data_IF_666946005070
#
_entry.id   IF_666946005070
#
_cell.length_a   1.000
_cell.length_b   1.000
_cell.length_c   1.000
_cell.angle_alpha   90.00
_cell.angle_beta   90.00
_cell.angle_gamma   90.00
#
_symmetry.space_group_name_H-M   'P 1'
#
loop_
_entity.id
_entity.type
_entity.pdbx_description
1 polymer ?
#
# COMPACT_ATOMS: atom_id res chain seq x y z
N UNK A 1 2.45 11.51 11.43
CA UNK A 1 2.60 9.72 10.53
C UNK A 1 1.32 9.43 9.69
N UNK A 2 2.24 8.98 8.72
CA UNK A 2 1.13 8.64 7.19
C UNK A 2 0.62 6.81 7.52
N UNK A 3 -0.55 6.51 6.80
CA UNK A 3 -1.40 5.14 7.33
C UNK A 3 -1.22 4.88 5.83
N UNK A 4 -0.74 3.56 5.59
CA UNK A 4 -0.84 2.79 4.05
C UNK A 4 -1.46 1.39 4.12
N UNK A 5 -2.32 1.17 3.63
CA UNK A 5 -3.16 0.53 2.83
C UNK A 5 -2.34 -0.48 1.75
N UNK A 6 -1.73 -1.66 2.22
CA UNK A 6 -1.49 -2.27 1.23
C UNK A 6 -2.38 -4.07 1.04
N UNK A 7 -3.09 -3.57 -0.09
CA UNK A 7 -4.23 -4.70 -0.42
C UNK A 7 -3.07 -6.16 -1.27
N UNK A 8 -2.70 -6.99 -0.46
CA UNK A 8 -2.48 -8.46 -0.78
C UNK A 8 -3.07 -9.86 -1.05
N UNK A 9 -2.71 -10.41 -1.37
CA UNK A 9 -3.63 -12.12 -1.51
C UNK A 9 -2.11 -12.96 -1.15
N UNK A 10 -2.33 -14.20 -0.18
CA UNK A 10 -2.01 -14.80 -0.38
C UNK A 10 -1.39 -15.70 -1.46
N UNK A 11 -0.01 -16.54 -1.64
CA UNK A 11 0.89 -16.77 -2.45
C UNK A 11 1.56 -15.47 -3.60
N UNK A 12 1.24 -14.27 -3.13
CA UNK A 12 1.46 -13.31 -3.98
C UNK A 12 2.98 -12.71 -3.65
N UNK A 13 4.50 -13.19 -4.70
CA UNK A 13 5.39 -12.76 -4.30
C UNK A 13 5.78 -11.57 -4.31
N UNK A 14 5.16 -10.88 -5.31
CA UNK A 14 5.30 -9.43 -5.23
C UNK A 14 4.80 -8.69 -4.41
N UNK A 15 3.72 -9.06 -3.47
CA UNK A 15 3.11 -8.45 -2.28
C UNK A 15 3.94 -8.14 -1.28
N UNK A 16 4.69 -10.03 -0.84
CA UNK A 16 5.79 -10.11 0.13
C UNK A 16 6.85 -8.97 -0.29
N UNK A 17 7.54 -9.10 -1.20
CA UNK A 17 8.93 -8.03 -1.55
C UNK A 17 8.14 -7.31 -1.66
N UNK A 18 6.94 -6.22 -1.72
CA UNK A 18 6.90 -4.95 -1.51
C UNK A 18 6.46 -4.57 0.35
N UNK A 19 6.12 -5.44 0.78
CA UNK A 19 5.40 -5.03 2.08
C UNK A 19 6.74 -5.42 3.14
N UNK A 20 7.93 -6.23 2.61
CA UNK A 20 9.03 -5.68 2.99
C UNK A 20 9.84 -4.57 3.33
N UNK A 21 9.68 -4.23 1.90
CA UNK A 21 10.35 -2.68 1.61
C UNK A 21 9.53 -1.35 2.19
N UNK A 22 8.16 -1.64 2.88
CA UNK A 22 7.30 -0.87 3.27
C UNK A 22 7.40 -0.99 4.57
N UNK A 23 7.37 -1.93 5.04
CA UNK A 23 8.02 -2.28 6.70
C UNK A 23 9.34 -1.45 7.12
N UNK A 24 10.16 -1.11 6.41
CA UNK A 24 11.53 -0.50 6.65
C UNK A 24 11.31 1.46 6.58
N UNK A 25 9.86 1.48 6.29
CA UNK A 25 9.63 3.35 6.26
C UNK A 25 8.85 3.47 7.40
N UNK A 26 9.32 4.54 7.89
CA UNK A 26 8.43 5.52 8.74
C UNK A 26 7.05 5.44 8.46
N UNK A 27 6.10 4.77 8.56
CA UNK A 27 4.88 4.55 8.29
C UNK A 27 3.75 3.25 8.80
N UNK A 28 2.70 4.08 8.97
CA UNK A 28 1.92 2.68 9.59
C UNK A 28 1.16 1.75 8.76
N UNK A 29 1.67 0.62 8.21
CA UNK A 29 1.21 -0.27 7.08
C UNK A 29 0.21 -1.08 7.49
N UNK A 30 -0.98 -1.06 7.02
CA UNK A 30 -2.32 -1.85 7.25
C UNK A 30 -1.88 -2.98 5.94
N UNK A 31 -1.90 -4.03 6.33
CA UNK A 31 -1.92 -5.19 5.33
C UNK A 31 -3.71 -6.02 4.94
N UNK A 32 -4.26 -5.85 3.53
CA UNK A 32 -5.41 -6.38 3.67
C UNK A 32 -5.19 -7.60 2.91
N UNK A 33 -5.76 -8.84 3.19
CA UNK A 33 -6.15 -9.75 2.30
C UNK A 33 -7.63 -9.48 1.56
N UNK A 34 -7.50 -9.34 0.38
CA UNK A 34 -8.38 -9.11 -0.58
C UNK A 34 -9.36 -10.42 -1.07
N UNK A 35 -8.75 -11.49 -0.56
CA UNK A 35 -9.26 -13.08 -0.32
C UNK A 35 -10.39 -13.07 0.90
N UNK A 36 -10.16 -12.36 1.69
CA UNK A 36 -11.17 -12.41 3.13
C UNK A 36 -12.21 -11.60 3.00
N UNK A 37 -12.71 -10.22 1.75
CA UNK A 37 -13.58 -9.34 1.61
C UNK A 37 -13.90 -9.89 0.08
N UNK A 38 -15.23 -9.91 -0.11
CA UNK A 38 -15.17 -10.16 -2.00
C UNK A 38 -15.51 -8.81 -2.54
N UNK A 39 -15.88 -7.75 -1.76
CA UNK A 39 -15.91 -6.54 -2.29
C UNK A 39 -14.11 -6.27 -2.98
N UNK A 40 -13.29 -6.03 -1.98
CA UNK A 40 -12.09 -6.15 -2.02
C UNK A 40 -10.96 -6.90 -3.03
N UNK A 41 -11.56 -8.31 -3.69
CA UNK A 41 -11.07 -8.99 -4.35
C UNK A 41 -11.68 -9.05 -5.13
N UNK A 42 -13.46 -8.60 -6.06
CA UNK A 42 -13.43 -8.14 -6.94
C UNK A 42 -12.93 -7.29 -7.50
N UNK A 43 -12.55 -5.91 -6.66
CA UNK A 43 -11.89 -4.64 -7.29
C UNK A 43 -10.31 -4.71 -7.77
N UNK A 44 -9.52 -5.66 -6.87
CA UNK A 44 -8.10 -5.80 -6.91
C UNK A 44 -7.69 -7.49 -7.40
N UNK A 45 -8.20 -8.39 -7.55
CA UNK A 45 -8.12 -9.78 -7.68
C UNK A 45 -6.90 -9.63 -9.14
N UNK A 46 -6.98 -8.65 -10.02
CA UNK A 46 -5.56 -8.48 -10.74
C UNK A 46 -4.94 -7.30 -11.41
N UNK A 47 -5.07 -6.70 -10.02
CA UNK A 47 -4.25 -5.61 -9.71
C UNK A 47 -3.48 -5.75 -8.88
N UNK A 48 -3.43 -6.34 -7.75
CA UNK A 48 -2.85 -6.58 -6.28
C UNK A 48 -0.87 -6.76 -6.96
N UNK A 49 0.10 -6.46 -6.14
CA UNK A 49 -0.78 -5.86 -5.33
C UNK A 49 -1.29 -3.69 -5.37
N UNK A 50 -1.98 -3.82 -4.59
CA UNK A 50 -2.49 -2.40 -4.68
C UNK A 50 -2.09 -1.35 -3.29
N UNK A 51 -1.32 -0.09 -3.24
CA UNK A 51 -1.59 0.52 -1.74
C UNK A 51 -2.18 1.71 -2.31
N UNK A 52 -2.63 1.55 -1.26
CA UNK A 52 -3.39 3.05 -0.84
C UNK A 52 -2.83 3.73 0.38
N UNK A 53 -3.01 5.16 0.50
CA UNK A 53 -3.10 6.23 1.34
C UNK A 53 -4.38 6.27 1.83
N UNK A 54 -4.10 6.58 3.25
CA UNK A 54 -5.33 6.44 4.26
C UNK A 54 -5.19 8.08 4.97
N UNK A 55 -6.36 9.30 3.93
CA UNK A 55 -6.44 11.00 4.15
C UNK A 55 -6.68 11.34 5.27
N UNK A 56 -7.60 9.88 6.03
CA UNK A 56 -8.42 10.41 7.35
C UNK A 56 -8.76 9.24 7.99
N UNK A 57 -8.50 9.44 9.92
CA UNK A 57 -8.69 8.16 10.44
C UNK A 57 -9.96 8.48 10.90
N UNK A 58 -11.14 9.84 11.05
CA UNK A 58 -12.07 9.96 11.58
C UNK A 58 -13.18 9.32 10.60
N UNK A 59 -14.40 9.65 11.58
CA UNK A 59 -15.74 8.83 10.85
C UNK A 59 -15.90 8.86 9.14
N UNK A 60 -15.08 9.88 8.04
CA UNK A 60 -14.77 10.22 6.84
C UNK A 60 -13.93 9.85 5.90
N UNK A 61 -13.12 8.43 6.81
CA UNK A 61 -11.84 7.79 5.89
C UNK A 61 -11.82 7.47 4.62
N UNK A 62 -11.21 8.30 3.86
CA UNK A 62 -11.05 8.49 2.55
C UNK A 62 -9.39 7.56 2.25
N UNK A 63 -9.51 6.72 1.63
CA UNK A 63 -9.03 5.97 0.47
C UNK A 63 -8.29 6.86 -0.55
N UNK A 64 -6.68 6.93 -0.55
CA UNK A 64 -6.46 7.29 -2.17
C UNK A 64 -5.77 6.03 -2.46
N UNK A 65 -5.75 5.80 -3.71
CA UNK A 65 -4.90 4.48 -3.88
C UNK A 65 -3.06 5.06 -4.70
N UNK A 66 -2.55 5.12 -4.68
CA UNK A 66 -1.30 5.33 -5.02
C UNK A 66 -0.97 4.61 -6.73
N UNK A 67 -0.21 5.25 -7.29
CA UNK A 67 0.06 4.61 -8.43
C UNK A 67 1.22 3.23 -8.36
N UNK A 68 0.88 2.13 -9.23
CA UNK A 68 1.67 1.17 -9.30
C UNK A 68 3.27 1.03 -9.18
N UNK A 69 3.66 0.29 -8.69
CA UNK A 69 4.95 0.22 -7.81
C UNK A 69 5.75 -0.91 -9.32
N UNK A 70 6.68 -0.47 -9.42
CA UNK A 70 7.54 -1.34 -10.48
C UNK A 70 8.04 -2.42 -8.81
N UNK A 71 8.26 -3.39 -9.63
CA UNK A 71 8.50 -4.81 -8.77
C UNK A 71 10.15 -4.89 -8.21
N UNK A 72 10.73 -4.39 -9.41
CA UNK A 72 12.19 -4.23 -9.89
C UNK A 72 12.45 -3.14 -8.91
N UNK A 73 11.74 -2.28 -8.24
CA UNK A 73 12.24 -1.46 -7.44
C UNK A 73 12.78 -0.99 -6.11
N UNK A 74 14.03 -0.46 -5.91
CA UNK A 74 14.45 -0.31 -4.57
C UNK A 74 14.09 -0.03 -3.60
N UNK A 75 13.97 -0.36 -2.07
CA UNK A 75 13.09 0.20 -1.00
C UNK A 75 13.10 1.67 -1.20
N UNK A 76 14.72 2.56 -1.49
CA UNK A 76 14.20 3.95 -2.04
C UNK A 76 14.07 4.57 -2.46
N UNK A 77 13.67 3.70 -3.86
CA UNK A 77 12.49 4.08 -4.89
C UNK A 77 11.05 3.72 -5.11
N UNK A 78 10.62 3.21 -3.60
CA UNK A 78 9.78 2.88 -3.37
C UNK A 78 9.01 3.88 -2.61
N UNK A 79 10.59 4.37 -1.35
CA UNK A 79 9.94 5.15 -0.55
C UNK A 79 9.70 7.17 -1.32
N UNK A 80 10.71 6.81 -2.25
CA UNK A 80 10.67 8.00 -3.11
C UNK A 80 9.42 8.38 -3.69
N UNK A 81 8.71 7.62 -4.49
CA UNK A 81 7.82 7.46 -5.07
C UNK A 81 6.29 7.87 -4.24
N UNK A 82 6.31 6.94 -3.18
CA UNK A 82 5.23 7.13 -2.07
C UNK A 82 5.87 8.40 -1.60
N UNK A 83 6.82 8.84 -1.25
CA UNK A 83 6.43 10.86 -0.77
C UNK A 83 6.23 12.01 -1.75
N UNK A 84 6.78 11.33 -3.29
CA UNK A 84 5.83 12.30 -4.24
C UNK A 84 4.05 12.40 -4.35
N UNK A 85 3.55 11.39 -3.64
CA UNK A 85 2.62 11.41 -4.17
C UNK A 85 1.32 11.91 -2.75
N UNK A 86 2.16 12.12 -1.56
CA UNK A 86 2.08 11.30 -0.14
C UNK A 86 2.80 12.77 0.53
N UNK A 87 3.60 13.36 0.17
CA UNK A 87 4.27 14.15 1.38
C UNK A 87 5.53 12.96 1.91
N UNK A 88 6.08 13.82 2.88
CA UNK A 88 7.05 13.22 3.63
C UNK A 88 5.93 12.26 4.81
N UNK A 89 7.00 11.16 4.91
CA UNK A 89 5.94 10.57 5.90
C UNK A 89 6.04 10.79 7.58
N UNK A 90 7.10 12.27 7.90
CA UNK A 90 6.91 12.59 9.39
C UNK A 90 5.97 14.11 9.17
N UNK A 91 4.60 13.67 8.42
CA UNK A 91 3.96 15.22 8.66
C UNK A 91 3.00 14.71 9.62
#
# INVERSE_FOLDING_TARGET
MKTLILYSKPGCHLCEGLQEKLETLPVQLEVRDITLNEAWFQKYQYEVPVLCQLISASENAAEKPLPRLSPRATAAQVAQMIQTHIGSFEA
#
